data_IF_670967437414
#
_entry.id   IF_670967437414
#
_cell.length_a   1.000
_cell.length_b   1.000
_cell.length_c   1.000
_cell.angle_alpha   90.00
_cell.angle_beta   90.00
_cell.angle_gamma   90.00
#
_symmetry.space_group_name_H-M   'P 1'
#
loop_
_entity.id
_entity.type
_entity.pdbx_description
1 polymer ?
#
# COMPACT_ATOMS: atom_id res chain seq x y z
N UNK A 1 2.92 -16.03 -10.95
CA UNK A 1 2.00 -15.63 -10.57
C UNK A 1 2.17 -14.92 -9.43
N UNK A 2 1.24 -14.34 -9.29
CA UNK A 2 1.49 -13.12 -7.94
C UNK A 2 0.10 -13.28 -7.23
N UNK A 3 0.62 -13.64 -6.19
CA UNK A 3 -1.27 -13.90 -5.37
C UNK A 3 -1.17 -12.71 -5.09
N UNK A 4 -2.39 -11.61 -5.58
CA UNK A 4 -3.01 -10.83 -5.43
C UNK A 4 -4.43 -10.41 -4.75
N UNK A 5 -5.40 -9.59 -3.53
CA UNK A 5 -6.53 -9.42 -3.17
C UNK A 5 -6.86 -8.03 -3.69
N UNK A 6 -7.84 -7.71 -4.50
CA UNK A 6 -8.64 -6.17 -4.54
C UNK A 6 -9.38 -6.05 -3.59
N UNK A 7 -9.50 -5.15 -2.94
CA UNK A 7 -10.38 -4.64 -2.09
C UNK A 7 -10.87 -2.74 -2.49
N UNK A 8 -12.32 -2.20 -2.19
CA UNK A 8 -12.30 -1.31 -2.46
C UNK A 8 -12.92 -0.07 -1.24
N UNK A 9 -13.00 1.44 -1.35
CA UNK A 9 -13.23 1.96 -0.31
C UNK A 9 -13.32 3.34 -0.89
N UNK A 10 -14.23 3.80 -0.64
CA UNK A 10 -14.76 5.07 -1.94
C UNK A 10 -14.96 4.45 -3.05
N UNK A 11 -14.63 5.49 -4.28
CA UNK A 11 -13.80 5.67 -5.36
C UNK A 11 -12.56 4.79 -6.19
N UNK A 12 -11.67 4.57 -4.51
CA UNK A 12 -10.64 3.84 -5.00
C UNK A 12 -10.68 2.37 -4.59
N UNK A 13 -9.65 1.73 -5.84
CA UNK A 13 -9.22 0.05 -5.75
C UNK A 13 -8.31 -0.26 -5.19
N UNK A 14 -7.82 -0.98 -4.20
CA UNK A 14 -6.39 -1.17 -3.52
C UNK A 14 -6.20 -2.85 -4.06
N UNK A 15 -4.91 -2.77 -3.96
CA UNK A 15 -4.21 -4.58 -4.23
C UNK A 15 -3.73 -4.68 -3.70
N UNK A 16 -3.62 -5.81 -2.94
CA UNK A 16 -2.84 -6.61 -1.93
C UNK A 16 -2.14 -7.53 -2.41
N UNK A 17 -0.58 -7.26 -2.41
CA UNK A 17 0.16 -8.47 -2.90
C UNK A 17 0.73 -9.25 -1.87
N UNK A 18 0.66 -10.38 -1.41
CA UNK A 18 0.79 -11.15 -0.62
C UNK A 18 2.10 -11.86 -0.46
N UNK A 19 3.50 -11.31 -1.38
CA UNK A 19 4.76 -11.64 -1.72
C UNK A 19 5.33 -10.50 -0.77
N UNK A 20 6.51 -11.63 -0.47
CA UNK A 20 7.96 -10.96 0.76
C UNK A 20 8.91 -10.02 -0.30
N UNK A 21 8.13 -8.80 -0.29
CA UNK A 21 9.31 -8.22 -1.28
C UNK A 21 10.08 -6.98 -0.27
N UNK A 22 11.37 -6.65 -0.48
CA UNK A 22 11.69 -5.41 -0.06
C UNK A 22 11.14 -3.99 -0.36
N UNK A 23 10.95 -3.20 -0.34
CA UNK A 23 10.09 -1.80 -0.24
C UNK A 23 10.36 -1.27 -1.99
N UNK A 24 11.24 -1.34 -2.63
CA UNK A 24 11.69 -0.71 -3.56
C UNK A 24 10.81 -1.62 -4.77
N UNK A 25 11.42 -3.05 -4.44
CA UNK A 25 10.44 -4.06 -4.94
C UNK A 25 9.15 -3.85 -5.30
N UNK A 26 8.35 -3.77 -4.01
CA UNK A 26 6.52 -3.67 -4.44
C UNK A 26 6.70 -2.68 -4.72
N UNK A 27 7.48 -1.10 -4.68
CA UNK A 27 6.86 -0.11 -5.54
C UNK A 27 6.85 -0.40 -7.40
N UNK A 28 8.36 -0.90 -7.55
CA UNK A 28 8.33 -1.65 -9.04
C UNK A 28 6.65 -2.43 -9.50
N UNK A 29 7.01 -3.42 -8.47
CA UNK A 29 5.41 -4.55 -8.70
C UNK A 29 3.87 -4.16 -8.61
N UNK A 30 3.94 -2.81 -7.50
CA UNK A 30 2.48 -2.20 -8.14
C UNK A 30 2.47 -1.34 -9.04
N UNK A 31 3.76 -0.69 -9.36
CA UNK A 31 3.75 0.21 -10.83
C UNK A 31 3.24 -0.57 -12.14
N UNK A 32 4.26 -2.02 -12.22
CA UNK A 32 3.79 -2.84 -12.96
C UNK A 32 2.30 -3.35 -13.61
N UNK A 33 1.36 -3.45 -12.81
CA UNK A 33 -0.07 -3.90 -12.08
C UNK A 33 -0.96 -2.26 -12.71
N UNK A 34 0.10 -1.43 -12.82
CA UNK A 34 -0.86 -0.30 -13.36
C UNK A 34 -1.25 1.00 -11.81
N UNK A 35 -0.91 0.64 -11.10
CA UNK A 35 -1.19 1.27 -9.56
C UNK A 35 0.13 1.88 -9.21
N UNK A 36 0.40 1.85 -7.76
CA UNK A 36 1.46 2.48 -6.97
C UNK A 36 1.32 2.35 -5.53
N UNK A 37 2.21 2.44 -4.86
CA UNK A 37 2.49 1.92 -3.72
C UNK A 37 1.43 2.61 -2.85
N UNK A 38 0.16 2.93 -1.59
CA UNK A 38 -1.17 3.20 -1.26
C UNK A 38 -0.20 4.38 -0.42
N UNK A 39 -1.55 4.94 -0.63
CA UNK A 39 -1.24 6.68 0.31
C UNK A 39 -2.29 6.90 0.67
N UNK A 40 -2.18 7.10 2.11
CA UNK A 40 -3.19 6.64 3.14
C UNK A 40 -3.97 8.31 3.26
N UNK A 41 -4.81 8.55 2.42
CA UNK A 41 -5.14 10.22 2.80
C UNK A 41 -6.05 10.44 4.32
N UNK A 42 -6.74 9.50 4.74
CA UNK A 42 -7.86 9.46 5.68
C UNK A 42 -7.51 8.62 6.80
N UNK A 43 -8.23 8.77 8.07
CA UNK A 43 -8.05 7.96 8.72
C UNK A 43 -9.07 7.17 8.42
N UNK A 44 -10.06 6.97 8.14
CA UNK A 44 -11.47 6.13 7.76
C UNK A 44 -10.85 5.36 6.79
N UNK A 45 -9.91 5.35 5.87
CA UNK A 45 -9.36 4.53 4.82
C UNK A 45 -8.26 3.97 5.66
N UNK A 46 -7.56 4.58 6.65
CA UNK A 46 -6.14 3.56 7.52
C UNK A 46 -6.74 2.89 7.79
N UNK A 47 -8.14 2.80 8.45
CA UNK A 47 -8.68 2.05 9.57
C UNK A 47 -9.48 0.84 8.68
N UNK A 48 -9.79 0.79 7.03
CA UNK A 48 -10.25 0.30 6.32
C UNK A 48 -9.40 -1.02 5.96
N UNK A 49 -8.42 -0.29 5.39
CA UNK A 49 -7.28 -1.16 4.47
C UNK A 49 -6.72 -1.85 5.89
N UNK A 50 -6.33 -1.44 7.07
CA UNK A 50 -5.96 -2.11 8.33
C UNK A 50 -6.93 -3.12 8.97
N UNK A 51 -7.80 -3.32 8.49
CA UNK A 51 -9.37 -4.16 8.77
C UNK A 51 -9.21 -5.10 7.48
N UNK A 52 -8.88 -5.18 6.96
CA UNK A 52 -8.77 -5.59 5.40
C UNK A 52 -7.57 -6.65 5.43
N UNK A 53 -6.44 -5.83 5.55
CA UNK A 53 -5.23 -6.56 5.33
C UNK A 53 -4.85 -7.55 6.80
N UNK A 54 -5.14 -7.71 8.24
CA UNK A 54 -5.60 -7.97 9.06
C UNK A 54 -6.24 -9.28 9.04
N UNK A 55 -7.50 -9.16 8.17
CA UNK A 55 -8.61 -10.42 7.68
C UNK A 55 -7.45 -11.12 6.91
N UNK A 56 -6.83 -10.65 5.79
CA UNK A 56 -6.06 -11.61 4.30
C UNK A 56 -4.82 -12.49 4.98
N UNK A 57 -4.40 -11.70 6.03
CA UNK A 57 -3.03 -12.45 6.18
C UNK A 57 -2.67 -12.18 7.95
N UNK A 58 -2.92 -13.63 8.59
CA UNK A 58 -2.87 -14.07 10.04
C UNK A 58 -1.18 -13.96 9.64
N UNK A 59 -0.36 -13.23 10.30
CA UNK A 59 1.16 -14.12 10.96
C UNK A 59 2.11 -12.69 10.14
N UNK A 60 1.62 -12.12 9.48
CA UNK A 60 3.05 -11.18 8.43
C UNK A 60 3.21 -10.03 9.37
N UNK A 61 4.68 -9.38 9.57
CA UNK A 61 4.97 -8.13 10.05
C UNK A 61 3.91 -7.42 9.70
N UNK A 62 3.81 -7.01 8.77
CA UNK A 62 3.26 -5.56 7.88
C UNK A 62 3.30 -5.74 6.71
N UNK A 63 3.00 -4.45 5.92
CA UNK A 63 2.81 -4.15 4.63
C UNK A 63 3.39 -2.98 3.98
N UNK A 64 4.14 -3.29 2.96
CA UNK A 64 4.61 -1.93 2.20
C UNK A 64 3.38 -0.65 1.95
N UNK A 65 4.02 0.37 2.13
CA UNK A 65 2.94 1.54 1.90
C UNK A 65 3.62 2.30 1.10
N UNK A 66 3.51 3.65 -0.10
CA UNK A 66 3.71 5.01 -0.20
C UNK A 66 4.58 5.08 0.41
N UNK A 67 5.58 5.25 1.89
CA UNK A 67 6.09 5.80 2.46
C UNK A 67 6.52 6.99 2.02
N UNK A 68 7.13 7.79 3.03
CA UNK A 68 7.58 9.95 3.07
C UNK A 68 8.94 9.86 3.01
N UNK A 69 8.66 11.09 2.75
CA UNK A 69 10.29 11.59 3.21
C UNK A 69 9.46 13.42 2.93
N UNK A 70 10.59 14.24 3.45
CA UNK A 70 10.58 15.63 3.33
C UNK A 70 11.20 15.63 2.13
N UNK A 71 10.49 16.52 1.52
CA UNK A 71 11.30 17.42 0.54
C UNK A 71 12.22 18.61 0.87
N UNK A 72 12.42 19.41 -0.30
CA UNK A 72 13.67 20.16 0.02
C UNK A 72 13.06 21.38 0.79
N UNK A 73 11.77 21.75 0.60
CA UNK A 73 10.75 22.77 1.63
C UNK A 73 10.54 22.62 3.04
N UNK A 74 11.14 20.87 3.22
CA UNK A 74 10.11 20.22 4.65
C UNK A 74 8.72 20.26 4.52
N UNK A 75 8.22 19.89 3.27
CA UNK A 75 6.80 19.22 3.03
C UNK A 75 7.07 17.85 3.20
N UNK A 76 5.71 16.93 3.84
CA UNK A 76 5.91 16.02 4.03
C UNK A 76 5.55 15.49 2.19
N UNK A 77 6.10 14.46 1.44
CA UNK A 77 5.71 14.16 0.10
C UNK A 77 5.74 12.76 0.10
N UNK A 78 4.82 11.81 -0.52
CA UNK A 78 4.57 10.46 -0.59
C UNK A 78 5.37 9.74 -2.10
N UNK A 79 6.64 8.75 -1.73
CA UNK A 79 7.30 8.13 -2.32
C UNK A 79 6.76 7.41 -3.40
N UNK A 80 6.03 7.33 -3.31
CA UNK A 80 5.36 5.81 -4.36
C UNK A 80 4.99 5.67 -5.90
#
# INVERSE_FOLDING_TARGET
MTNTRSIRFGNSTYCIIEEHEEWAKAKESCQGLGGKLVELETQEENEFIKNAVTTISSGVKGYWIGGYNFDNDGDLEWLS
#
